data_IF_275439420116
#
_entry.id   IF_275439420116
#
_cell.length_a   1.000
_cell.length_b   1.000
_cell.length_c   1.000
_cell.angle_alpha   90.00
_cell.angle_beta   90.00
_cell.angle_gamma   90.00
#
_symmetry.space_group_name_H-M   'P 1'
#
loop_
_entity.id
_entity.type
_entity.pdbx_description
1 polymer ?
#
# COMPACT_ATOMS: atom_id res chain seq x y z
N UNK A 1 -22.43 -3.38 18.76
CA UNK A 1 -22.09 -4.32 19.06
C UNK A 1 -20.71 -3.91 19.44
N UNK A 2 -19.80 -4.92 20.15
CA UNK A 2 -18.41 -4.65 20.33
C UNK A 2 -17.69 -4.10 19.33
N UNK A 3 -16.44 -3.69 19.24
CA UNK A 3 -15.84 -2.86 18.14
C UNK A 3 -15.04 -4.18 17.65
N UNK A 4 -14.74 -5.52 18.74
CA UNK A 4 -14.42 -6.68 17.73
C UNK A 4 -14.76 -7.11 17.42
N UNK A 5 -16.59 -7.00 17.09
CA UNK A 5 -17.46 -7.68 15.90
C UNK A 5 -16.93 -6.80 14.58
N UNK A 6 -17.10 -5.86 15.10
CA UNK A 6 -16.81 -5.01 13.58
C UNK A 6 -15.21 -4.69 13.25
N UNK A 7 -14.16 -5.33 14.11
CA UNK A 7 -13.18 -5.73 13.51
C UNK A 7 -13.11 -6.60 12.27
N UNK A 8 -14.10 -7.49 12.34
CA UNK A 8 -13.68 -9.00 11.93
C UNK A 8 -14.59 -8.53 10.46
N UNK A 9 -15.42 -7.73 10.34
CA UNK A 9 -16.15 -7.57 9.71
C UNK A 9 -15.27 -6.69 8.01
N UNK A 10 -13.77 -6.14 8.73
CA UNK A 10 -13.26 -5.48 8.24
C UNK A 10 -11.62 -6.15 7.46
N UNK A 11 -11.34 -7.49 8.68
CA UNK A 11 -10.69 -8.17 7.98
C UNK A 11 -10.17 -9.06 6.85
N UNK A 12 -11.62 -8.98 5.32
CA UNK A 12 -11.01 -9.35 4.23
C UNK A 12 -10.98 -8.05 3.29
N UNK A 13 -11.37 -6.88 3.60
CA UNK A 13 -10.66 -5.67 3.20
C UNK A 13 -9.39 -5.18 3.54
N UNK A 14 -9.05 -5.62 5.11
CA UNK A 14 -7.41 -5.20 4.93
C UNK A 14 -6.72 -6.72 4.32
N UNK A 15 -7.08 -7.67 3.70
CA UNK A 15 -5.96 -8.13 3.81
C UNK A 15 -6.00 -8.52 2.02
N UNK A 16 -7.29 -7.80 1.40
CA UNK A 16 -7.34 -7.69 -0.18
C UNK A 16 -6.64 -6.33 -0.37
N UNK A 17 -6.55 -5.28 0.52
CA UNK A 17 -5.36 -4.57 0.52
C UNK A 17 -4.42 -4.65 0.62
N UNK A 18 -4.22 -5.36 1.67
CA UNK A 18 -2.24 -5.69 1.79
C UNK A 18 -1.40 -6.46 0.61
N UNK A 19 -2.91 -7.00 0.10
CA UNK A 19 -2.36 -7.98 -0.90
C UNK A 19 -1.93 -7.61 -2.42
N UNK A 20 -2.24 -6.69 -2.49
CA UNK A 20 -2.57 -5.24 -3.51
C UNK A 20 -1.06 -4.35 -3.20
N UNK A 21 -1.24 -4.06 -2.03
CA UNK A 21 -0.10 -3.45 -1.45
C UNK A 21 1.72 -3.96 -1.78
N UNK A 22 1.74 -5.12 -1.18
CA UNK A 22 3.15 -6.00 -1.05
C UNK A 22 3.25 -6.60 -2.54
N UNK A 23 2.37 -7.35 -2.97
CA UNK A 23 2.09 -8.71 -3.86
C UNK A 23 3.44 -9.59 -3.22
N UNK A 24 3.38 -9.69 -1.75
CA UNK A 24 3.98 -11.23 -1.12
C UNK A 24 2.40 -11.42 0.09
N UNK A 25 2.17 -13.00 -0.29
CA UNK A 25 1.40 -13.43 0.50
C UNK A 25 1.25 -13.33 2.17
N UNK A 26 2.53 -13.67 2.06
CA UNK A 26 2.77 -13.97 3.88
C UNK A 26 3.34 -12.55 4.52
N UNK A 27 3.75 -12.01 3.61
CA UNK A 27 4.25 -10.79 4.21
C UNK A 27 2.72 -9.79 4.51
N UNK A 28 2.21 -10.27 3.10
CA UNK A 28 0.55 -9.66 3.52
C UNK A 28 -0.05 -10.06 4.33
N UNK A 29 -0.16 -10.89 4.85
CA UNK A 29 -0.83 -11.54 6.21
C UNK A 29 -0.42 -11.43 7.05
N UNK A 30 0.65 -10.86 7.32
CA UNK A 30 1.57 -10.67 8.89
C UNK A 30 1.65 -9.49 8.67
N UNK A 31 1.50 -8.18 7.55
CA UNK A 31 1.13 -6.93 8.24
C UNK A 31 -0.83 -6.87 8.00
N UNK A 32 -1.39 -7.70 7.98
CA UNK A 32 -3.00 -8.06 8.47
C UNK A 32 -3.09 -8.16 9.98
N UNK A 33 -2.10 -9.34 10.22
CA UNK A 33 -1.88 -9.61 12.03
C UNK A 33 -1.13 -8.43 12.56
N UNK A 34 -0.05 -8.09 11.98
CA UNK A 34 0.21 -6.60 13.06
C UNK A 34 -1.35 -5.67 12.98
N UNK A 35 -1.23 -5.05 12.51
CA UNK A 35 -2.29 -4.30 12.20
C UNK A 35 -3.74 -4.62 13.25
N UNK A 36 -4.18 -5.80 13.32
CA UNK A 36 -5.35 -6.55 13.93
C UNK A 36 -4.63 -6.35 15.48
N UNK A 37 -3.53 -6.55 15.69
CA UNK A 37 -3.25 -7.11 17.25
C UNK A 37 -2.99 -5.33 17.49
N UNK A 38 -2.38 -4.32 17.37
CA UNK A 38 -2.22 -3.04 17.31
C UNK A 38 -3.58 -2.80 17.56
N UNK A 39 -4.80 -2.66 16.57
CA UNK A 39 -6.19 -2.39 16.57
C UNK A 39 -6.93 -2.75 18.07
N UNK A 40 -6.70 -4.33 18.51
CA UNK A 40 -6.96 -4.77 19.74
C UNK A 40 -6.48 -4.09 20.91
N UNK A 41 -5.13 -3.85 21.02
CA UNK A 41 -4.44 -3.12 21.81
C UNK A 41 -5.30 -1.67 22.17
N UNK A 42 -5.63 -1.71 20.96
CA UNK A 42 -5.71 -0.08 21.41
C UNK A 42 -7.49 0.64 20.73
N UNK A 43 -8.38 -0.53 20.83
CA UNK A 43 -9.61 -0.83 21.12
C UNK A 43 -10.40 0.54 21.98
N UNK A 44 -9.97 0.37 22.99
CA UNK A 44 -10.54 2.20 23.86
C UNK A 44 -9.55 3.28 23.65
N UNK A 45 -8.90 3.85 22.30
CA UNK A 45 -8.66 4.81 22.12
C UNK A 45 -9.78 4.84 20.55
N UNK A 46 -10.50 4.14 20.27
CA UNK A 46 -11.18 4.12 18.92
C UNK A 46 -12.56 5.38 19.49
N UNK A 47 -12.53 6.29 19.10
CA UNK A 47 -13.65 7.03 19.16
C UNK A 47 -15.29 6.55 18.24
N UNK A 48 -16.23 6.00 19.26
CA UNK A 48 -17.31 5.62 18.79
C UNK A 48 -18.01 6.50 17.98
N UNK A 49 -18.68 6.38 16.88
CA UNK A 49 -19.26 6.76 15.89
C UNK A 49 -18.20 7.64 14.44
N UNK A 50 -16.86 7.10 14.27
CA UNK A 50 -15.96 7.76 13.79
C UNK A 50 -16.06 6.65 13.19
N UNK A 51 -15.36 6.73 11.72
CA UNK A 51 -15.02 5.58 10.55
C UNK A 51 -14.24 4.14 11.16
N UNK A 52 -14.42 3.45 11.43
CA UNK A 52 -13.58 2.25 11.87
C UNK A 52 -12.88 2.01 10.87
N UNK A 53 -13.28 1.63 9.86
CA UNK A 53 -12.43 1.46 8.08
C UNK A 53 -11.43 2.43 8.11
N UNK A 54 -11.42 3.98 8.31
CA UNK A 54 -10.64 4.48 8.13
C UNK A 54 -9.04 4.54 8.77
N UNK A 55 -9.95 4.23 10.60
CA UNK A 55 -8.93 4.16 11.38
C UNK A 55 -8.25 3.02 11.60
N UNK A 56 -8.64 1.88 11.16
CA UNK A 56 -7.91 0.98 10.57
C UNK A 56 -6.73 0.86 9.66
N UNK A 57 -7.49 1.35 8.61
CA UNK A 57 -6.08 1.68 7.20
C UNK A 57 -5.25 2.77 7.72
N UNK A 58 -5.57 3.81 8.96
CA UNK A 58 -4.60 4.41 9.20
C UNK A 58 -3.15 3.53 10.28
N UNK A 59 -3.82 2.66 11.02
CA UNK A 59 -2.90 2.19 11.73
C UNK A 59 -2.62 0.66 10.79
N UNK A 60 -2.71 0.72 9.96
CA UNK A 60 -1.90 -0.67 8.76
C UNK A 60 -1.13 0.18 7.76
N UNK A 61 -0.92 1.28 7.40
CA UNK A 61 -0.36 2.69 6.92
C UNK A 61 1.16 3.14 7.52
N UNK A 62 0.62 2.86 8.98
CA UNK A 62 1.86 2.94 10.22
C UNK A 62 2.20 1.70 10.36
N UNK A 63 2.00 0.86 10.34
CA UNK A 63 2.41 -0.60 10.30
C UNK A 63 3.72 -0.47 8.99
N UNK A 64 2.99 -0.73 8.45
CA UNK A 64 3.62 -0.90 6.38
C UNK A 64 4.77 0.49 6.52
N UNK A 65 4.22 1.69 6.72
CA UNK A 65 5.51 2.36 6.99
C UNK A 65 6.84 2.65 7.81
N UNK A 66 6.63 1.79 9.21
CA UNK A 66 7.42 1.37 10.17
C UNK A 66 8.72 0.03 9.97
N UNK A 67 7.88 -0.94 8.83
CA UNK A 67 8.18 -1.86 8.22
C UNK A 67 9.39 -1.51 7.41
N UNK A 68 8.42 -0.62 6.56
CA UNK A 68 9.60 -0.59 5.28
C UNK A 68 10.82 0.21 5.75
N UNK A 69 10.71 1.47 6.66
CA UNK A 69 11.61 2.38 7.08
C UNK A 69 13.28 1.03 7.81
N UNK A 70 12.40 -0.11 9.07
CA UNK A 70 12.96 -0.65 9.02
C UNK A 70 13.83 -1.79 8.56
N UNK A 71 13.09 -2.33 7.31
CA UNK A 71 13.35 -2.69 5.74
C UNK A 71 14.97 -2.08 5.26
N UNK A 72 14.88 -0.47 5.13
CA UNK A 72 15.61 0.13 4.58
C UNK A 72 17.23 0.29 5.46
N UNK A 73 16.58 0.56 7.20
CA UNK A 73 17.38 0.99 7.63
C UNK A 73 18.93 -0.31 7.76
N UNK A 74 18.52 -1.83 7.79
CA UNK A 74 18.75 -2.85 7.63
C UNK A 74 19.86 -3.23 6.68
N UNK A 75 19.10 -2.54 5.65
CA UNK A 75 19.68 -2.46 3.99
C UNK A 75 20.75 -1.87 3.88
N UNK A 76 21.07 -0.50 4.34
CA UNK A 76 22.04 0.43 4.64
C UNK A 76 23.13 0.17 5.49
N UNK A 77 22.65 -1.08 6.85
CA UNK A 77 23.81 -1.85 7.67
C UNK A 77 24.27 -2.63 7.49
N UNK A 78 23.71 -3.59 6.07
CA UNK A 78 24.53 -4.47 5.48
C UNK A 78 25.22 -4.50 4.06
N UNK A 79 25.13 -3.28 3.74
CA UNK A 79 25.45 -2.31 2.95
C UNK A 79 27.26 -2.15 2.40
N UNK A 80 27.77 -2.93 3.88
CA UNK A 80 29.67 -2.76 4.01
C UNK A 80 29.91 -4.04 2.96
N UNK A 81 29.40 -5.10 2.84
CA UNK A 81 29.56 -6.06 1.47
C UNK A 81 28.51 -6.21 0.64
N UNK A 82 28.94 -6.17 -0.77
CA UNK A 82 28.40 -5.59 -1.91
C UNK A 82 27.15 -5.94 -2.16
N UNK A 83 27.00 -5.15 -3.11
CA UNK A 83 25.70 -5.01 -4.05
C UNK A 83 24.31 -4.79 -3.91
N UNK A 84 23.84 -3.59 -4.03
CA UNK A 84 22.39 -2.76 -4.25
C UNK A 84 21.23 -3.82 -4.81
N UNK A 85 20.67 -4.29 -4.13
CA UNK A 85 19.28 -4.89 -4.44
C UNK A 85 18.33 -4.29 -4.05
N UNK A 86 18.05 -3.20 -5.01
CA UNK A 86 16.85 -3.02 -5.73
C UNK A 86 15.83 -3.84 -5.70
N UNK A 87 15.56 -4.65 -5.00
CA UNK A 87 14.26 -5.69 -5.70
C UNK A 87 14.62 -7.34 -4.22
N UNK A 88 14.04 -6.99 -2.98
CA UNK A 88 13.49 -8.15 -2.20
C UNK A 88 12.35 -8.41 -1.90
N UNK A 89 11.33 -7.74 -2.97
CA UNK A 89 9.95 -8.48 -2.14
C UNK A 89 9.24 -9.06 -3.61
N UNK A 90 9.98 -9.34 -4.57
CA UNK A 90 9.12 -9.71 -5.67
C UNK A 90 9.54 -11.62 -5.52
N UNK A 91 8.59 -12.14 -4.96
CA UNK A 91 8.89 -13.66 -5.34
C UNK A 91 7.86 -14.46 -5.34
N UNK A 92 7.60 -15.65 -6.34
CA UNK A 92 6.82 -15.86 -7.48
C UNK A 92 5.38 -15.85 -6.95
N UNK A 93 4.28 -15.17 -7.96
CA UNK A 93 3.07 -14.98 -7.84
C UNK A 93 2.44 -16.24 -8.24
N UNK A 94 1.46 -16.93 -7.75
CA UNK A 94 0.62 -18.35 -7.78
C UNK A 94 0.15 -18.38 -8.96
N UNK A 95 -0.04 -19.48 -9.88
CA UNK A 95 -0.13 -19.88 -11.08
C UNK A 95 -1.45 -19.84 -12.02
N UNK A 96 -2.58 -19.22 -11.05
CA UNK A 96 -3.69 -19.40 -11.43
C UNK A 96 -4.56 -18.01 -11.65
N UNK A 97 -3.46 -16.96 -12.01
CA UNK A 97 -4.41 -15.62 -12.42
C UNK A 97 -4.02 -15.47 -13.44
N UNK A 98 -5.32 -14.87 -14.28
CA UNK A 98 -5.62 -14.01 -15.70
C UNK A 98 -4.62 -13.53 -15.76
N UNK A 99 -4.02 -13.45 -17.61
CA UNK A 99 -2.42 -12.62 -17.78
C UNK A 99 -2.70 -10.85 -17.24
N UNK A 100 -4.12 -10.66 -17.49
CA UNK A 100 -4.74 -9.35 -17.45
C UNK A 100 -3.84 -8.78 -15.85
N UNK A 101 -4.53 -9.91 -14.80
CA UNK A 101 -4.52 -9.68 -13.66
C UNK A 101 -3.00 -9.57 -13.23
N UNK A 102 -2.09 -10.57 -13.88
CA UNK A 102 -0.81 -10.27 -13.67
C UNK A 102 -0.14 -9.01 -13.96
N UNK A 103 -0.50 -8.34 -15.19
CA UNK A 103 -0.01 -6.94 -15.36
C UNK A 103 0.09 -6.27 -14.90
N UNK A 104 -1.58 -6.05 -13.99
CA UNK A 104 -2.05 -5.07 -13.06
C UNK A 104 -1.24 -5.24 -11.92
N UNK A 105 -0.99 -5.87 -11.22
CA UNK A 105 0.03 -6.52 -10.02
C UNK A 105 1.48 -5.84 -10.82
N UNK A 106 1.69 -6.72 -11.44
CA UNK A 106 3.14 -6.02 -12.41
C UNK A 106 3.19 -4.24 -12.08
N UNK A 107 2.28 -3.56 -12.67
CA UNK A 107 2.11 -2.21 -12.82
C UNK A 107 2.42 -1.62 -11.45
N UNK A 108 1.21 -2.23 -10.97
CA UNK A 108 0.81 -1.43 -9.31
C UNK A 108 2.47 -1.66 -8.41
N UNK A 109 3.07 -3.10 -8.58
CA UNK A 109 4.52 -2.94 -7.97
C UNK A 109 5.51 -1.74 -8.52
N UNK A 110 5.40 -1.42 -9.87
CA UNK A 110 6.06 -0.42 -10.37
C UNK A 110 5.96 1.23 -10.39
N UNK A 111 4.56 1.08 -9.28
CA UNK A 111 4.53 2.80 -8.77
C UNK A 111 5.02 3.25 -7.50
N UNK A 112 5.18 4.40 -7.21
CA UNK A 112 6.19 4.45 -6.02
C UNK A 112 5.20 4.18 -4.88
N UNK A 113 5.29 3.76 -3.49
CA UNK A 113 4.54 2.83 -2.57
C UNK A 113 3.45 4.05 -2.04
N UNK A 114 3.91 5.55 -1.65
CA UNK A 114 3.07 6.74 -1.48
C UNK A 114 2.47 6.40 -2.57
N UNK A 115 2.02 6.36 -3.96
CA UNK A 115 1.44 6.41 -5.27
C UNK A 115 0.22 5.10 -5.35
N UNK A 116 0.69 3.64 -4.74
CA UNK A 116 0.15 2.96 -5.21
C UNK A 116 -0.51 2.65 -3.73
N UNK A 117 -0.26 3.05 -2.49
CA UNK A 117 -1.40 3.46 -1.43
C UNK A 117 -2.38 4.35 -1.95
N UNK A 118 -2.19 5.61 -2.58
CA UNK A 118 -3.25 6.50 -2.53
C UNK A 118 -4.12 5.98 -3.94
N UNK A 119 -3.53 4.74 -4.72
CA UNK A 119 -4.30 4.27 -5.95
C UNK A 119 -5.15 3.11 -5.51
N UNK A 120 -4.77 1.84 -4.44
CA UNK A 120 -5.45 1.33 -3.89
C UNK A 120 -6.39 1.56 -2.73
N UNK A 121 -6.49 2.70 -2.00
CA UNK A 121 -7.16 3.38 -0.68
C UNK A 121 -8.36 3.83 -1.82
N UNK A 122 -7.96 4.56 -3.02
CA UNK A 122 -9.21 5.15 -3.78
C UNK A 122 -10.22 4.27 -4.32
N UNK A 123 -9.26 3.27 -5.47
CA UNK A 123 -9.84 2.77 -6.23
C UNK A 123 -10.08 1.00 -6.23
N UNK A 124 -9.89 0.53 -4.69
CA UNK A 124 -9.53 -0.47 -4.49
C UNK A 124 -10.74 -0.70 -3.38
N UNK A 125 -10.48 0.46 -2.31
CA UNK A 125 -11.04 0.09 -1.41
C UNK A 125 -12.64 1.50 -1.28
N UNK A 126 -12.77 1.83 -2.50
CA UNK A 126 -13.59 3.06 -2.59
C UNK A 126 -13.32 4.10 -1.29
N UNK A 127 -12.67 4.20 -0.91
CA UNK A 127 -11.72 5.66 0.21
C UNK A 127 -12.40 6.91 -0.39
N UNK A 128 -13.34 7.72 0.48
CA UNK A 128 -13.05 9.13 -0.12
C UNK A 128 -11.63 9.66 -0.21
N UNK A 129 -11.70 10.95 -0.45
CA UNK A 129 -10.02 11.47 -0.65
C UNK A 129 -10.10 11.67 0.78
N UNK A 130 -10.92 12.30 1.51
CA UNK A 130 -10.96 12.75 3.11
C UNK A 130 -10.40 11.56 3.81
N UNK A 131 -10.87 10.85 3.44
CA UNK A 131 -10.97 9.36 4.34
C UNK A 131 -9.64 8.68 4.23
N UNK A 132 -9.41 8.97 2.74
CA UNK A 132 -7.62 8.37 2.33
C UNK A 132 -6.54 9.33 3.17
N UNK A 133 -7.13 11.22 3.03
CA UNK A 133 -6.13 11.70 3.92
C UNK A 133 -6.08 11.67 5.25
N UNK A 134 -6.75 10.74 5.79
CA UNK A 134 -6.97 11.05 7.30
C UNK A 134 -6.21 9.60 7.33
N UNK A 135 -6.32 8.11 6.97
CA UNK A 135 -5.74 7.52 6.88
C UNK A 135 -3.89 6.83 6.50
N UNK A 136 -3.98 8.51 5.46
CA UNK A 136 -2.30 8.25 5.29
C UNK A 136 -1.81 9.37 5.93
N UNK A 137 -2.56 10.25 6.80
CA UNK A 137 -1.77 11.37 7.53
C UNK A 137 -1.06 12.23 6.63
N UNK A 138 -2.04 12.44 5.35
CA UNK A 138 -1.34 13.52 4.74
C UNK A 138 -2.73 14.54 4.34
N UNK A 139 -2.24 15.85 3.78
CA UNK A 139 -2.98 16.67 3.17
C UNK A 139 -3.90 16.08 1.86
N UNK A 140 -5.32 16.61 1.65
CA UNK A 140 -6.26 16.12 0.81
C UNK A 140 -5.14 16.25 -0.65
N UNK A 141 -5.03 17.73 -0.63
CA UNK A 141 -3.97 18.11 -2.01
C UNK A 141 -3.10 17.05 -2.23
N UNK A 142 -2.48 16.73 -1.74
CA UNK A 142 -1.27 15.45 -1.49
C UNK A 142 -1.67 14.39 -2.34
N UNK A 143 -3.21 13.95 -1.27
CA UNK A 143 -3.69 12.69 -2.09
C UNK A 143 -4.62 12.85 -3.48
N UNK A 144 -4.84 13.98 -3.63
CA UNK A 144 -5.29 14.33 -5.57
C UNK A 144 -4.04 13.66 -6.46
N UNK A 145 -2.75 14.96 -5.75
CA UNK A 145 -1.78 15.04 -6.63
C UNK A 145 -1.11 13.34 -6.58
N UNK A 146 -1.03 12.89 -6.06
CA UNK A 146 -0.60 11.38 -5.78
C UNK A 146 -1.33 10.75 -6.58
N UNK A 147 -2.89 10.77 -6.24
CA UNK A 147 -4.01 9.82 -7.14
C UNK A 147 -3.69 9.84 -8.63
N UNK A 148 -3.57 11.27 -9.50
CA UNK A 148 -3.75 11.77 -10.47
C UNK A 148 -2.19 10.95 -11.01
N UNK A 149 -0.91 11.29 -10.56
CA UNK A 149 0.44 10.62 -11.13
C UNK A 149 0.09 9.58 -10.97
N UNK A 150 -0.58 8.52 -10.05
CA UNK A 150 -0.16 7.27 -9.86
C UNK A 150 -1.53 6.74 -11.08
N UNK A 151 -2.21 7.06 -11.39
CA UNK A 151 -3.40 6.70 -12.64
C UNK A 151 -2.59 6.87 -13.88
N UNK A 152 -1.62 8.10 -13.75
CA UNK A 152 -1.19 8.07 -14.96
C UNK A 152 0.01 7.21 -15.37
N UNK A 153 0.89 7.24 -14.25
CA UNK A 153 1.80 6.01 -14.22
C UNK A 153 1.19 4.76 -14.51
N UNK A 154 0.19 4.22 -14.10
CA UNK A 154 -0.64 2.87 -14.14
C UNK A 154 -0.93 2.81 -15.43
N UNK A 155 -1.51 3.54 -15.98
CA UNK A 155 -2.40 3.41 -17.34
C UNK A 155 -0.91 3.32 -18.84
N UNK A 156 0.45 4.07 -18.51
CA UNK A 156 1.60 4.01 -19.41
C UNK A 156 2.26 2.58 -19.04
N UNK A 157 1.99 2.54 -17.70
CA UNK A 157 2.93 0.81 -17.49
C UNK A 157 1.46 -0.31 -17.99
N UNK A 158 0.49 -0.13 -17.65
CA UNK A 158 -0.62 -1.09 -18.64
C UNK A 158 -0.48 -1.15 -20.19
N UNK A 159 0.09 0.14 -20.70
CA UNK A 159 -0.41 0.18 -21.61
C UNK A 159 1.21 0.18 -22.52
N UNK A 160 2.15 -0.64 -21.92
CA UNK A 160 3.49 -1.34 -22.37
C UNK A 160 4.49 0.43 -22.79
N UNK A 161 4.16 1.79 -22.07
CA UNK A 161 4.45 2.73 -23.05
C UNK A 161 5.30 2.95 -21.41
N UNK A 162 6.65 3.13 -21.23
CA UNK A 162 7.33 3.74 -19.90
C UNK A 162 6.65 5.01 -19.89
N UNK A 163 6.54 5.90 -18.88
CA UNK A 163 6.08 7.06 -18.80
C UNK A 163 7.37 8.22 -18.54
N UNK A 164 7.93 8.47 -20.03
CA UNK A 164 8.18 10.36 -19.77
C UNK A 164 9.99 10.17 -19.05
N UNK A 165 10.61 9.86 -19.45
CA UNK A 165 12.29 10.16 -19.35
C UNK A 165 11.80 11.37 -20.08
N UNK A 166 11.95 12.72 -19.46
CA UNK A 166 12.28 14.02 -19.88
C UNK A 166 13.61 13.78 -21.23
N UNK A 167 14.06 13.74 -22.19
CA UNK A 167 14.68 13.91 -23.39
C UNK A 167 15.10 15.05 -23.13
N UNK A 168 16.31 15.56 -22.11
CA UNK A 168 17.13 17.11 -22.60
C UNK A 168 17.79 16.86 -23.88
N UNK A 169 17.05 17.40 -24.74
CA UNK A 169 17.77 18.00 -25.79
C UNK A 169 18.96 18.83 -25.68
N UNK A 170 20.34 18.41 -25.32
CA UNK A 170 21.30 18.71 -25.36
C UNK A 170 21.62 19.65 -26.64
N UNK A 171 22.03 20.97 -26.82
CA UNK A 171 22.19 21.95 -27.59
C UNK A 171 23.84 22.06 -27.94
#
# INVERSE_FOLDING_TARGET
>A
MDVRDELIEHVPRLRRYARALINNRDLADDLVQDTLERALGRTGMFQPGTDLRAWLFTIMHNVFANQARKASARAVHVAVDDSVNESEFAVPSDQTRSLEMRDLDYALQRLPAEQREVVLLVGLEEMSYADVALALEIPIGTVMSRLSRGRERLRALMAGTQPGAKLQVVR
#
